data_IF_073589740557
#
_entry.id   IF_073589740557
#
_cell.length_a   1.000
_cell.length_b   1.000
_cell.length_c   1.000
_cell.angle_alpha   90.00
_cell.angle_beta   90.00
_cell.angle_gamma   90.00
#
_symmetry.space_group_name_H-M   'P 1'
#
loop_
_entity.id
_entity.type
_entity.pdbx_description
1 polymer ?
#
# COMPACT_ATOMS: atom_id res chain seq x y z
N UNK A 1 49.60 -30.76 2.12
CA UNK A 1 49.09 -31.18 0.53
C UNK A 1 48.05 -30.47 0.30
N UNK A 2 48.12 -29.18 -0.49
CA UNK A 2 46.84 -28.61 -0.53
C UNK A 2 45.91 -29.20 -1.53
N UNK A 3 44.67 -28.85 -1.47
CA UNK A 3 43.65 -29.60 -2.61
C UNK A 3 43.88 -29.29 -3.88
N UNK A 4 44.85 -28.10 -4.15
CA UNK A 4 45.17 -28.07 -5.67
C UNK A 4 46.23 -29.36 -6.28
N UNK A 5 47.18 -29.17 -5.26
CA UNK A 5 48.38 -30.21 -5.63
C UNK A 5 47.71 -31.95 -5.33
N UNK A 6 47.09 -32.12 -4.86
CA UNK A 6 45.86 -33.56 -4.52
C UNK A 6 45.51 -33.79 -6.25
N UNK A 7 44.72 -32.79 -6.75
CA UNK A 7 44.16 -32.55 -7.94
C UNK A 7 45.18 -32.39 -8.73
N UNK A 8 46.02 -31.94 -9.36
CA UNK A 8 47.52 -32.19 -10.36
C UNK A 8 47.82 -33.98 -10.14
N UNK A 9 48.17 -33.97 -9.47
CA UNK A 9 48.90 -35.72 -9.35
C UNK A 9 47.73 -36.08 -9.52
N UNK A 10 46.39 -36.12 -9.17
CA UNK A 10 45.32 -37.45 -9.83
C UNK A 10 44.94 -37.54 -11.50
N UNK A 11 45.69 -36.11 -11.93
CA UNK A 11 45.74 -35.74 -13.44
C UNK A 11 46.35 -36.67 -14.17
N UNK A 12 47.70 -36.35 -13.39
CA UNK A 12 48.97 -37.09 -13.83
C UNK A 12 49.19 -38.43 -13.89
N UNK A 13 48.28 -38.99 -12.42
CA UNK A 13 47.98 -40.55 -12.47
C UNK A 13 46.85 -40.84 -13.93
N UNK A 14 46.11 -40.11 -14.16
CA UNK A 14 44.89 -40.31 -15.19
C UNK A 14 45.96 -40.54 -16.07
N UNK A 15 46.47 -39.39 -17.25
CA UNK A 15 47.90 -39.55 -17.31
C UNK A 15 49.00 -40.30 -18.20
N UNK A 16 49.46 -40.80 -17.31
CA UNK A 16 50.26 -42.31 -17.10
C UNK A 16 49.85 -43.46 -17.70
N UNK A 17 48.24 -43.63 -16.63
CA UNK A 17 47.52 -44.84 -16.88
C UNK A 17 47.00 -45.18 -18.45
N UNK A 18 46.73 -43.33 -19.31
CA UNK A 18 46.23 -43.71 -20.13
C UNK A 18 47.50 -44.01 -21.11
N UNK A 19 48.51 -43.36 -20.83
CA UNK A 19 49.77 -44.16 -22.11
C UNK A 19 50.30 -44.69 -21.73
N UNK A 20 50.21 -45.79 -20.57
CA UNK A 20 50.23 -47.31 -20.66
C UNK A 20 48.91 -48.40 -21.24
N UNK A 21 47.87 -48.20 -21.22
CA UNK A 21 47.16 -48.05 -22.49
C UNK A 21 47.55 -48.43 -24.07
N UNK A 22 47.90 -47.27 -23.92
CA UNK A 22 47.93 -46.67 -25.42
C UNK A 22 49.21 -47.58 -25.38
N UNK A 23 50.38 -47.42 -25.17
CA UNK A 23 51.65 -48.41 -25.87
C UNK A 23 51.53 -49.85 -25.45
N UNK A 24 50.60 -50.17 -24.75
CA UNK A 24 50.17 -51.62 -25.14
C UNK A 24 49.48 -51.81 -26.33
N UNK A 25 48.46 -51.08 -27.07
CA UNK A 25 47.71 -51.13 -28.18
C UNK A 25 48.87 -50.93 -29.66
N UNK A 26 49.73 -49.58 -29.12
CA UNK A 26 50.73 -49.67 -30.22
C UNK A 26 51.67 -50.79 -30.31
N UNK A 27 52.04 -51.51 -29.55
CA UNK A 27 52.68 -53.41 -29.38
C UNK A 27 51.93 -54.28 -30.04
N UNK A 28 50.83 -54.27 -29.60
CA UNK A 28 49.74 -55.12 -30.49
C UNK A 28 49.35 -55.01 -32.08
N UNK A 29 49.18 -53.76 -32.22
CA UNK A 29 49.61 -53.19 -33.53
C UNK A 29 50.80 -53.60 -34.21
N UNK A 30 51.87 -53.79 -33.70
CA UNK A 30 53.49 -53.79 -34.24
C UNK A 30 53.97 -52.06 -34.77
N UNK A 31 53.16 -51.57 -34.06
CA UNK A 31 54.43 -49.86 -34.57
C UNK A 31 55.30 -49.57 -33.47
N UNK A 32 55.90 -50.52 -32.08
CA UNK A 32 56.75 -50.23 -31.83
C UNK A 32 57.20 -51.75 -31.35
N UNK A 33 58.30 -51.84 -31.16
CA UNK A 33 59.48 -53.34 -30.84
C UNK A 33 59.55 -53.51 -29.54
N UNK A 34 59.58 -54.89 -29.33
CA UNK A 34 59.51 -55.24 -27.54
C UNK A 34 60.41 -54.51 -26.74
N UNK A 35 61.54 -53.94 -27.10
CA UNK A 35 62.46 -53.63 -26.71
C UNK A 35 62.48 -51.94 -26.18
N UNK A 36 62.09 -51.13 -27.46
CA UNK A 36 61.31 -49.79 -26.93
C UNK A 36 59.96 -50.07 -25.73
N UNK A 37 59.06 -50.74 -26.16
CA UNK A 37 58.07 -51.05 -25.20
C UNK A 37 58.25 -51.31 -23.73
N UNK A 38 59.45 -52.02 -23.83
CA UNK A 38 59.87 -52.55 -22.46
C UNK A 38 60.55 -51.33 -21.87
N UNK A 39 61.22 -50.44 -22.37
CA UNK A 39 61.91 -49.53 -22.06
C UNK A 39 60.62 -48.16 -21.25
N UNK A 40 59.75 -48.02 -22.38
CA UNK A 40 58.31 -47.09 -21.77
C UNK A 40 57.93 -47.37 -20.64
N UNK A 41 57.59 -48.97 -20.72
CA UNK A 41 56.44 -49.26 -20.08
C UNK A 41 56.86 -49.60 -18.57
N UNK A 42 58.04 -49.84 -18.52
CA UNK A 42 58.86 -50.07 -17.18
C UNK A 42 58.84 -47.83 -16.41
N UNK A 43 59.09 -47.34 -17.22
CA UNK A 43 59.43 -45.84 -17.02
C UNK A 43 58.12 -45.47 -16.94
N UNK A 44 57.23 -45.67 -17.31
CA UNK A 44 55.80 -45.08 -17.11
C UNK A 44 55.05 -45.96 -15.69
N UNK A 45 55.15 -47.42 -15.78
CA UNK A 45 54.95 -48.19 -14.56
C UNK A 45 55.27 -47.66 -13.15
N UNK A 46 56.69 -47.43 -13.15
CA UNK A 46 57.37 -46.57 -11.88
C UNK A 46 56.99 -45.12 -11.72
N UNK A 47 56.59 -44.11 -12.70
CA UNK A 47 56.45 -43.18 -12.04
C UNK A 47 54.54 -43.17 -11.74
N UNK A 48 54.55 -43.95 -12.09
CA UNK A 48 52.46 -44.35 -11.95
C UNK A 48 52.41 -44.99 -10.23
N UNK A 49 53.32 -45.67 -10.17
CA UNK A 49 53.76 -46.44 -8.43
C UNK A 49 54.09 -44.88 -7.66
N UNK A 50 54.44 -44.01 -7.95
CA UNK A 50 55.46 -43.16 -7.39
C UNK A 50 53.88 -42.11 -7.06
N UNK A 51 53.28 -41.29 -8.18
CA UNK A 51 51.99 -40.52 -7.85
C UNK A 51 51.34 -41.28 -7.01
N UNK A 52 50.74 -42.61 -7.71
CA UNK A 52 49.97 -43.39 -6.46
C UNK A 52 50.16 -43.19 -5.36
N UNK A 53 51.46 -43.76 -4.84
CA UNK A 53 51.93 -43.28 -3.31
C UNK A 53 51.61 -41.57 -2.29
N UNK A 54 52.06 -41.06 -3.53
CA UNK A 54 51.69 -39.68 -3.15
C UNK A 54 50.31 -39.31 -3.15
N UNK A 55 48.80 -39.39 -3.47
CA UNK A 55 48.23 -39.12 -3.55
C UNK A 55 47.28 -40.16 -2.01
N UNK A 56 47.83 -41.18 -1.88
CA UNK A 56 47.68 -41.89 -1.27
C UNK A 56 48.12 -41.35 0.27
N UNK A 57 49.17 -40.65 0.44
CA UNK A 57 49.54 -39.84 1.56
C UNK A 57 48.80 -38.71 1.69
N UNK A 58 48.55 -37.76 0.58
CA UNK A 58 47.84 -36.48 0.60
C UNK A 58 46.49 -36.69 1.48
N UNK A 59 45.78 -37.59 0.85
CA UNK A 59 44.40 -37.73 1.18
C UNK A 59 44.34 -38.29 2.91
N UNK A 60 45.65 -38.73 3.37
CA UNK A 60 45.54 -38.99 4.65
C UNK A 60 45.91 -37.68 5.42
N UNK A 61 46.03 -36.93 4.97
CA UNK A 61 46.34 -35.83 5.80
C UNK A 61 45.27 -34.31 5.52
N UNK A 62 44.08 -34.74 5.03
CA UNK A 62 42.92 -33.76 4.72
C UNK A 62 41.88 -33.85 5.80
N UNK A 63 41.63 -32.67 6.52
CA UNK A 63 40.58 -32.63 7.73
C UNK A 63 39.12 -33.63 6.91
N UNK A 64 38.73 -34.43 7.52
CA UNK A 64 37.18 -34.92 7.68
C UNK A 64 36.46 -34.05 8.09
N UNK A 65 35.84 -33.67 6.64
CA UNK A 65 34.48 -32.84 6.87
C UNK A 65 33.65 -33.42 7.67
N UNK A 66 33.69 -32.94 8.80
CA UNK A 66 32.79 -33.55 10.07
C UNK A 66 31.36 -33.04 9.55
N UNK A 67 30.31 -34.45 9.10
CA UNK A 67 29.16 -34.49 8.82
C UNK A 67 28.39 -34.01 10.40
N UNK A 68 28.20 -32.73 10.63
CA UNK A 68 26.82 -32.54 11.39
C UNK A 68 26.02 -33.33 11.63
N UNK A 69 25.49 -34.30 13.02
CA UNK A 69 24.66 -35.18 13.16
C UNK A 69 23.02 -35.14 12.68
N UNK A 70 22.81 -36.04 12.12
CA UNK A 70 21.49 -35.75 11.47
C UNK A 70 20.09 -35.33 11.88
N UNK A 71 20.35 -35.50 13.47
CA UNK A 71 19.91 -34.96 14.73
C UNK A 71 19.69 -32.86 14.98
N UNK A 72 20.58 -32.61 14.74
CA UNK A 72 20.82 -31.55 15.06
C UNK A 72 19.94 -30.24 13.70
N UNK A 73 20.00 -31.02 12.58
CA UNK A 73 19.60 -30.53 11.29
C UNK A 73 17.92 -30.79 11.73
N UNK A 74 17.78 -31.90 12.11
CA UNK A 74 16.20 -32.12 12.65
C UNK A 74 15.15 -31.26 13.59
N UNK A 75 16.00 -30.95 14.48
CA UNK A 75 16.04 -30.03 15.84
C UNK A 75 15.65 -28.26 15.10
N UNK A 76 16.94 -28.22 14.03
CA UNK A 76 16.97 -26.85 13.63
C UNK A 76 15.58 -26.78 12.45
N UNK A 77 15.39 -27.55 12.07
CA UNK A 77 14.05 -27.43 10.59
C UNK A 77 12.63 -27.22 11.84
N UNK A 78 12.67 -28.22 12.55
CA UNK A 78 11.46 -28.22 13.70
C UNK A 78 11.39 -27.09 14.29
N UNK A 79 12.46 -26.62 15.10
CA UNK A 79 12.07 -25.00 15.95
C UNK A 79 12.04 -23.89 15.02
N UNK A 80 12.25 -24.06 13.44
CA UNK A 80 11.92 -22.79 12.58
C UNK A 80 10.50 -22.90 12.48
N UNK A 81 10.05 -24.50 12.36
CA UNK A 81 8.57 -24.51 11.94
C UNK A 81 7.60 -23.99 12.97
N UNK A 82 7.91 -24.58 14.45
CA UNK A 82 7.45 -24.21 15.42
C UNK A 82 7.03 -22.47 15.24
N UNK A 83 8.37 -22.13 15.30
CA UNK A 83 8.53 -20.26 14.88
C UNK A 83 7.40 -19.57 14.07
N UNK A 84 7.65 -20.32 12.88
CA UNK A 84 6.97 -19.80 11.46
C UNK A 84 5.25 -19.90 11.90
N UNK A 85 4.60 -21.02 12.83
CA UNK A 85 3.38 -21.47 13.19
C UNK A 85 2.64 -20.13 14.18
N UNK A 86 4.00 -20.39 15.22
CA UNK A 86 3.49 -19.41 16.33
C UNK A 86 3.23 -17.63 16.02
N UNK A 87 4.18 -17.29 15.21
CA UNK A 87 4.15 -16.20 14.70
C UNK A 87 2.97 -16.02 13.38
N UNK A 88 2.49 -16.93 12.55
CA UNK A 88 1.17 -17.18 11.80
C UNK A 88 0.19 -17.04 12.73
N UNK A 89 0.15 -17.67 13.68
CA UNK A 89 -1.12 -17.89 14.75
C UNK A 89 -1.25 -16.60 15.68
N UNK A 90 -0.02 -16.05 16.12
CA UNK A 90 -0.16 -14.99 16.46
C UNK A 90 -0.47 -13.91 15.73
N UNK A 91 0.19 -13.21 14.54
CA UNK A 91 -0.82 -12.52 13.50
C UNK A 91 -2.38 -12.62 13.09
N UNK A 92 -2.78 -14.25 13.17
CA UNK A 92 -4.52 -14.13 12.86
C UNK A 92 -5.08 -13.95 14.59
N UNK A 93 -4.30 -14.19 15.05
CA UNK A 93 -4.85 -13.65 16.62
C UNK A 93 -4.97 -12.22 16.84
N UNK A 94 -3.98 -11.71 16.56
CA UNK A 94 -3.95 -10.09 16.74
C UNK A 94 -4.49 -9.16 15.42
N UNK A 95 -4.81 -10.05 14.17
CA UNK A 95 -5.32 -9.64 13.26
C UNK A 95 -7.23 -9.49 13.41
N UNK A 96 -8.01 -8.40 13.97
CA UNK A 96 -9.14 -8.53 14.38
C UNK A 96 -9.71 -8.45 12.82
N UNK A 97 -11.10 -8.78 12.80
CA UNK A 97 -11.88 -9.49 11.97
C UNK A 97 -12.13 -7.79 11.25
N UNK A 98 -11.94 -7.45 9.97
CA UNK A 98 -11.73 -6.32 9.08
C UNK A 98 -13.43 -5.93 8.34
N UNK A 99 -14.05 -5.19 8.73
CA UNK A 99 -15.30 -4.70 8.42
C UNK A 99 -15.42 -3.67 6.81
N UNK A 100 -16.40 -4.22 5.77
CA UNK A 100 -16.23 -3.62 4.35
C UNK A 100 -16.14 -2.29 4.83
N UNK A 101 -14.79 -1.11 4.33
CA UNK A 101 -15.16 0.31 4.12
C UNK A 101 -13.63 1.06 4.65
N UNK A 102 -13.13 -0.18 5.63
CA UNK A 102 -11.62 0.23 5.97
C UNK A 102 -9.94 0.80 4.71
N UNK A 103 -9.66 1.64 4.49
CA UNK A 103 -8.52 2.04 3.88
C UNK A 103 -6.98 1.83 4.32
N UNK A 104 -6.27 1.01 3.95
CA UNK A 104 -4.62 0.35 3.89
C UNK A 104 -3.53 1.58 4.05
N UNK A 105 -4.22 2.42 4.41
CA UNK A 105 -2.62 3.92 4.69
C UNK A 105 -3.35 4.46 5.73
N UNK A 106 -2.29 4.73 6.77
CA UNK A 106 -2.18 5.08 8.01
C UNK A 106 -3.23 6.74 7.80
N UNK A 107 -4.20 6.76 8.65
CA UNK A 107 -4.67 7.68 9.45
C UNK A 107 -4.75 9.37 9.55
N UNK A 108 -5.01 9.90 8.11
CA UNK A 108 -5.61 11.05 8.10
C UNK A 108 -6.65 10.97 7.21
N UNK A 109 -7.26 10.48 6.29
CA UNK A 109 -8.12 10.49 5.32
C UNK A 109 -9.34 9.50 6.50
N UNK A 110 -8.70 8.43 6.99
CA UNK A 110 -9.76 7.57 7.79
C UNK A 110 -10.88 8.52 9.43
N UNK A 111 -9.81 9.61 9.63
CA UNK A 111 -10.20 10.47 10.70
C UNK A 111 -11.84 11.04 10.28
N UNK A 112 -11.27 12.08 8.45
CA UNK A 112 -11.98 13.44 7.84
C UNK A 112 -13.20 11.93 7.12
N UNK A 113 -12.82 10.91 6.44
CA UNK A 113 -14.30 9.90 6.34
C UNK A 113 -15.21 10.05 7.42
N UNK A 114 -14.67 9.73 8.57
CA UNK A 114 -15.47 9.05 9.91
C UNK A 114 -16.09 10.31 10.04
N UNK A 115 -15.06 11.74 10.76
CA UNK A 115 -15.93 12.61 10.98
C UNK A 115 -17.29 13.47 10.36
N UNK A 116 -16.98 13.48 8.84
CA UNK A 116 -17.63 13.80 8.08
C UNK A 116 -19.20 12.56 7.63
N UNK A 117 -18.99 11.13 7.71
CA UNK A 117 -20.22 10.47 7.99
C UNK A 117 -20.41 10.67 9.17
N UNK A 118 -20.09 10.47 10.48
CA UNK A 118 -20.43 11.16 11.92
C UNK A 118 -21.30 12.80 11.69
N UNK A 119 -20.66 13.46 10.97
CA UNK A 119 -21.59 14.82 10.85
C UNK A 119 -23.17 14.80 10.05
N UNK A 120 -22.75 14.08 8.98
CA UNK A 120 -24.19 13.36 7.68
C UNK A 120 -25.27 12.96 9.29
N UNK A 121 -24.56 11.92 9.88
CA UNK A 121 -25.85 11.30 10.85
C UNK A 121 -26.24 11.95 12.01
N UNK A 122 -25.94 13.10 12.52
CA UNK A 122 -26.29 14.07 13.65
C UNK A 122 -26.87 15.01 12.86
N UNK A 123 -26.56 15.85 11.97
CA UNK A 123 -26.85 16.71 11.17
C UNK A 123 -28.13 17.05 11.57
N UNK A 124 -29.21 16.06 11.54
CA UNK A 124 -30.61 16.94 11.99
C UNK A 124 -31.32 16.87 13.15
N UNK A 125 -30.77 15.71 14.05
CA UNK A 125 -30.77 15.32 15.47
C UNK A 125 -30.54 15.73 16.24
N UNK A 126 -29.44 16.51 15.81
CA UNK A 126 -28.17 17.23 16.69
C UNK A 126 -27.44 18.50 16.07
N UNK A 127 -27.94 19.26 15.48
CA UNK A 127 -27.48 20.43 14.58
C UNK A 127 -25.98 20.70 15.35
N UNK A 128 -26.09 21.37 16.84
CA UNK A 128 -25.24 22.29 17.26
C UNK A 128 -23.76 20.87 16.67
N UNK A 129 -24.10 19.69 17.32
CA UNK A 129 -23.27 18.73 17.69
C UNK A 129 -22.34 18.49 15.99
N UNK A 130 -23.13 18.79 15.32
CA UNK A 130 -22.24 18.17 13.30
C UNK A 130 -22.04 19.88 13.18
N UNK A 131 -22.46 20.90 14.03
CA UNK A 131 -21.57 22.24 13.34
C UNK A 131 -20.03 22.02 14.16
N UNK A 132 -19.89 21.62 15.31
CA UNK A 132 -18.49 20.83 15.61
C UNK A 132 -18.05 20.04 14.76
N UNK A 133 -18.41 18.97 14.24
CA UNK A 133 -17.53 17.91 13.66
C UNK A 133 -17.47 18.71 12.23
N UNK A 134 -18.47 18.80 11.57
CA UNK A 134 -18.12 19.98 10.47
C UNK A 134 -16.63 20.85 10.76
N UNK A 135 -16.72 21.81 11.90
CA UNK A 135 -15.55 22.45 12.31
C UNK A 135 -14.21 21.75 12.42
N UNK A 136 -14.42 20.39 12.90
CA UNK A 136 -13.11 19.40 13.24
C UNK A 136 -12.32 19.41 11.47
N UNK A 137 -13.37 18.63 10.88
CA UNK A 137 -12.96 18.65 9.41
C UNK A 137 -12.44 19.48 9.01
N UNK A 138 -13.02 20.73 8.64
CA UNK A 138 -12.52 22.11 8.37
C UNK A 138 -10.42 22.94 9.06
N UNK A 139 -11.11 22.14 10.25
CA UNK A 139 -9.13 22.57 10.96
C UNK A 139 -8.31 21.42 10.18
N UNK A 140 -8.77 20.11 9.75
CA UNK A 140 -7.92 19.43 8.96
C UNK A 140 -7.45 19.75 7.57
N UNK A 141 -8.96 19.75 6.90
CA UNK A 141 -8.94 20.36 5.69
C UNK A 141 -9.88 21.98 5.54
N UNK A 142 -9.46 23.08 5.57
CA UNK A 142 -9.90 24.20 5.28
C UNK A 142 -10.68 24.32 4.08
N UNK A 143 -10.30 23.31 3.21
CA UNK A 143 -10.87 23.41 1.64
C UNK A 143 -11.94 22.73 1.46
N UNK A 144 -12.75 21.80 2.25
CA UNK A 144 -13.23 21.05 1.92
C UNK A 144 -14.90 21.21 2.34
N UNK A 145 -15.30 21.18 0.58
CA UNK A 145 -16.24 22.18 0.41
C UNK A 145 -17.38 21.91 0.87
N UNK A 146 -17.90 20.24 1.01
CA UNK A 146 -19.14 19.48 2.02
C UNK A 146 -19.07 20.09 3.61
N UNK A 147 -18.01 20.25 4.02
CA UNK A 147 -17.97 20.59 4.99
C UNK A 147 -18.21 22.21 5.40
N UNK A 148 -17.37 22.97 4.74
CA UNK A 148 -18.26 24.26 4.25
C UNK A 148 -19.48 24.48 4.12
N UNK A 149 -19.78 23.69 3.12
CA UNK A 149 -21.22 24.10 2.74
C UNK A 149 -22.27 23.54 3.95
N UNK A 150 -22.19 22.29 4.48
CA UNK A 150 -23.19 22.18 5.68
C UNK A 150 -23.19 22.18 6.75
N UNK A 151 -21.99 23.08 7.66
CA UNK A 151 -21.79 23.91 8.72
C UNK A 151 -22.41 25.39 8.62
N UNK A 152 -22.34 25.66 7.50
CA UNK A 152 -22.71 26.80 6.96
C UNK A 152 -24.58 26.97 7.17
N UNK A 153 -24.71 25.97 6.50
CA UNK A 153 -26.37 25.60 6.60
C UNK A 153 -26.76 25.54 7.79
N UNK A 154 -26.12 25.19 8.67
CA UNK A 154 -26.72 24.50 10.16
C UNK A 154 -26.19 26.06 11.09
N UNK A 155 -25.31 26.89 10.67
CA UNK A 155 -25.23 27.80 11.50
C UNK A 155 -26.43 28.97 11.27
N UNK A 156 -26.88 28.91 10.00
CA UNK A 156 -28.09 29.42 9.42
C UNK A 156 -29.22 29.07 10.72
N UNK A 157 -29.28 27.59 9.98
CA UNK A 157 -30.82 27.09 10.35
C UNK A 157 -30.80 27.04 11.83
N UNK A 158 -29.97 27.01 12.81
CA UNK A 158 -30.08 27.09 14.10
C UNK A 158 -29.96 28.23 15.16
N UNK A 159 -29.61 29.44 14.22
CA UNK A 159 -29.91 30.97 14.63
C UNK A 159 -31.09 31.63 14.49
N UNK A 160 -31.95 30.78 13.48
CA UNK A 160 -33.64 31.34 13.20
C UNK A 160 -34.60 31.87 14.07
N UNK A 161 -34.02 31.23 15.65
CA UNK A 161 -34.90 31.57 16.27
C UNK A 161 -34.03 32.55 18.03
N UNK A 162 -32.83 32.68 17.20
CA UNK A 162 -31.72 33.88 18.13
C UNK A 162 -32.58 35.28 17.78
N UNK A 163 -31.52 35.92 19.08
CA UNK A 163 -31.36 37.32 18.96
C UNK A 163 -30.48 38.10 18.01
N UNK A 164 -31.45 39.13 17.59
CA UNK A 164 -31.56 39.88 16.53
C UNK A 164 -29.67 39.93 15.90
N UNK A 165 -29.13 39.72 17.01
CA UNK A 165 -27.61 40.08 16.84
C UNK A 165 -26.78 38.61 16.61
N UNK A 166 -27.26 37.82 16.94
CA UNK A 166 -26.56 36.78 16.76
C UNK A 166 -27.00 36.22 15.64
N UNK A 167 -28.39 36.02 15.16
CA UNK A 167 -28.65 36.39 13.28
C UNK A 167 -27.61 37.08 12.47
N UNK A 168 -27.59 38.10 12.54
CA UNK A 168 -26.83 39.09 12.11
C UNK A 168 -25.28 38.17 11.97
N UNK A 169 -24.84 37.52 13.03
CA UNK A 169 -23.39 36.81 12.91
C UNK A 169 -23.42 35.55 12.15
N UNK A 170 -24.31 34.79 12.43
CA UNK A 170 -25.11 33.62 11.46
C UNK A 170 -24.98 33.71 10.32
N UNK A 171 -25.61 34.88 9.91
CA UNK A 171 -25.89 35.45 8.68
C UNK A 171 -24.71 35.30 7.64
N UNK A 172 -23.76 36.19 8.15
CA UNK A 172 -22.43 36.34 7.80
C UNK A 172 -21.58 35.21 8.23
N UNK A 173 -21.49 35.03 9.05
CA UNK A 173 -20.65 33.50 8.82
C UNK A 173 -21.43 32.18 8.05
N UNK A 174 -22.62 32.12 7.77
CA UNK A 174 -23.25 31.31 6.59
C UNK A 174 -23.07 31.85 5.50
N UNK A 175 -23.03 32.71 5.17
CA UNK A 175 -22.87 33.69 3.53
C UNK A 175 -21.30 33.49 3.05
N UNK A 176 -20.77 33.55 3.93
CA UNK A 176 -19.02 34.04 3.59
C UNK A 176 -18.27 32.15 4.01
N UNK A 177 -19.31 31.47 4.26
CA UNK A 177 -18.39 29.76 4.15
C UNK A 177 -19.27 28.78 3.04
N UNK A 178 -20.40 29.70 2.80
CA UNK A 178 -21.18 29.01 1.61
C UNK A 178 -20.51 29.82 0.22
N UNK A 179 -20.26 30.84 0.08
CA UNK A 179 -19.17 31.55 -0.79
C UNK A 179 -18.10 30.64 -0.82
N UNK A 180 -17.39 30.50 0.31
CA UNK A 180 -16.03 30.02 0.04
C UNK A 180 -16.23 28.49 -0.50
N UNK A 181 -17.01 27.76 -0.47
CA UNK A 181 -17.86 26.76 -0.39
C UNK A 181 -17.73 26.30 -2.49
N UNK A 182 -18.28 27.61 -2.90
CA UNK A 182 -18.48 27.80 -4.37
C UNK A 182 -17.08 28.36 -4.43
N UNK A 183 -16.42 29.12 -4.49
CA UNK A 183 -15.41 29.60 -5.07
C UNK A 183 -14.36 28.09 -4.96
N UNK A 184 -14.59 27.72 -3.72
CA UNK A 184 -13.51 25.85 -4.37
C UNK A 184 -13.87 25.08 -5.16
N UNK A 185 -15.41 24.80 -4.98
CA UNK A 185 -16.05 23.72 -5.99
C UNK A 185 -17.32 24.90 -7.10
N UNK A 186 -17.42 25.89 -7.95
CA UNK A 186 -18.55 26.08 -8.39
C UNK A 186 -19.20 25.09 -8.79
N UNK A 187 -19.09 24.00 -8.84
CA UNK A 187 -20.02 23.01 -9.56
C UNK A 187 -20.58 22.29 -8.26
N UNK A 188 -20.83 22.85 -7.23
CA UNK A 188 -21.10 21.75 -5.96
C UNK A 188 -22.97 22.30 -5.42
N UNK A 189 -24.04 21.94 -5.96
CA UNK A 189 -24.84 22.39 -6.09
C UNK A 189 -25.23 22.56 -4.93
N UNK A 190 -25.30 22.19 -3.64
CA UNK A 190 -25.67 22.08 -2.42
C UNK A 190 -25.37 23.96 -2.26
N UNK A 191 -24.54 24.09 -2.45
CA UNK A 191 -23.69 25.37 -2.11
C UNK A 191 -24.52 26.51 -2.45
N UNK A 192 -25.20 26.34 -3.54
CA UNK A 192 -25.82 27.66 -4.69
C UNK A 192 -27.32 27.33 -4.02
N UNK A 193 -27.68 26.09 -3.92
CA UNK A 193 -29.51 26.28 -3.35
C UNK A 193 -29.20 26.40 -1.86
N UNK A 194 -28.50 26.36 -1.23
CA UNK A 194 -28.43 26.91 0.48
C UNK A 194 -27.78 28.45 0.60
N UNK A 195 -26.98 28.72 -0.61
CA UNK A 195 -26.53 30.16 -0.27
C UNK A 195 -28.08 31.19 -0.78
N UNK A 196 -28.67 30.69 -1.40
CA UNK A 196 -29.85 31.28 -2.41
C UNK A 196 -30.91 31.06 -1.03
N UNK A 197 -30.97 30.14 -0.30
CA UNK A 197 -32.29 30.20 0.52
C UNK A 197 -32.05 31.24 2.06
N UNK A 198 -30.35 31.10 2.63
CA UNK A 198 -30.16 31.94 3.09
C UNK A 198 -30.35 33.93 2.76
N UNK A 199 -30.13 33.83 1.85
CA UNK A 199 -29.98 35.47 0.80
C UNK A 199 -31.41 35.24 1.15
N UNK A 200 -32.22 34.74 0.83
CA UNK A 200 -34.07 34.99 0.59
C UNK A 200 -34.83 35.20 1.93
N UNK A 201 -34.19 34.08 2.64
CA UNK A 201 -34.92 34.00 3.97
C UNK A 201 -34.55 34.41 4.85
N UNK A 202 -33.43 34.93 5.35
CA UNK A 202 -32.75 35.71 6.63
C UNK A 202 -31.79 36.71 6.16
N UNK A 203 -31.50 36.92 5.05
CA UNK A 203 -30.88 38.42 4.31
C UNK A 203 -31.62 39.02 3.67
N UNK A 204 -33.20 38.64 3.28
CA UNK A 204 -34.08 39.41 2.22
C UNK A 204 -33.58 39.90 1.25
N UNK A 205 -32.28 39.36 0.80
CA UNK A 205 -31.76 39.65 -0.51
C UNK A 205 -32.04 38.73 -1.88
N UNK A 206 -33.23 38.99 -2.28
CA UNK A 206 -34.17 38.34 -3.67
C UNK A 206 -33.26 38.48 -4.41
N UNK A 207 -33.33 39.10 -5.03
CA UNK A 207 -31.71 39.67 -6.16
C UNK A 207 -30.93 38.83 -5.87
N UNK A 208 -30.07 38.08 -4.81
CA UNK A 208 -28.79 37.36 -5.27
C UNK A 208 -29.12 36.26 -4.86
N UNK A 209 -30.58 36.02 -4.19
CA UNK A 209 -30.92 34.82 -4.41
C UNK A 209 -31.36 34.28 -5.36
N UNK A 210 -31.69 34.73 -6.00
CA UNK A 210 -32.41 34.78 -7.78
C UNK A 210 -31.05 33.88 -8.58
N UNK A 211 -30.12 34.46 -8.40
CA UNK A 211 -29.10 34.39 -9.36
C UNK A 211 -28.42 32.43 -8.30
N UNK A 212 -28.35 32.58 -7.40
CA UNK A 212 -27.50 31.25 -7.04
C UNK A 212 -28.90 30.00 -6.81
N UNK A 213 -30.32 30.23 -6.65
CA UNK A 213 -31.07 29.15 -7.12
C UNK A 213 -31.40 28.67 -8.48
N UNK A 214 -31.57 29.79 -9.15
CA UNK A 214 -31.46 29.71 -10.88
C UNK A 214 -30.32 28.57 -11.74
N UNK A 215 -29.21 28.54 -10.75
CA UNK A 215 -27.61 27.94 -10.88
C UNK A 215 -28.20 26.71 -10.22
N UNK A 216 -28.55 26.56 -8.80
CA UNK A 216 -29.15 25.54 -7.97
C UNK A 216 -29.89 24.43 -8.71
N UNK A 217 -31.01 25.53 -9.60
CA UNK A 217 -31.97 24.44 -10.06
C UNK A 217 -31.80 23.97 -11.96
N UNK A 218 -30.76 24.33 -12.33
CA UNK A 218 -29.53 23.99 -13.29
C UNK A 218 -28.80 22.51 -13.01
N UNK A 219 -28.69 22.15 -11.88
CA UNK A 219 -27.78 21.53 -11.65
C UNK A 219 -28.47 20.08 -11.49
N UNK A 220 -29.90 20.35 -12.05
CA UNK A 220 -30.97 18.84 -11.89
C UNK A 220 -30.76 18.20 -10.54
N UNK A 221 -31.14 18.78 -9.45
CA UNK A 221 -30.97 18.28 -8.08
C UNK A 221 -32.44 17.09 -7.78
N UNK A 222 -32.19 16.15 -7.02
CA UNK A 222 -33.29 14.97 -7.02
C UNK A 222 -34.51 15.92 -6.98
N UNK A 223 -35.25 14.92 -7.04
CA UNK A 223 -36.87 15.46 -7.44
C UNK A 223 -36.90 16.45 -5.80
N UNK A 224 -37.47 15.53 -5.17
CA UNK A 224 -37.84 16.11 -3.94
C UNK A 224 -37.19 17.35 -3.13
N UNK A 225 -36.04 17.68 -3.61
CA UNK A 225 -35.16 18.72 -3.43
C UNK A 225 -35.62 19.98 -5.17
N UNK A 226 -35.72 19.68 -5.50
CA UNK A 226 -36.48 20.81 -6.82
C UNK A 226 -37.51 21.55 -6.65
N UNK A 227 -38.44 20.42 -6.40
CA UNK A 227 -40.12 21.15 -5.59
C UNK A 227 -40.08 22.09 -4.62
N UNK A 228 -38.80 21.75 -3.85
CA UNK A 228 -38.62 22.88 -2.81
C UNK A 228 -37.75 24.21 -3.25
N UNK A 229 -36.96 23.77 -4.27
CA UNK A 229 -35.96 24.62 -4.73
C UNK A 229 -36.81 25.84 -6.13
N UNK A 230 -38.11 25.43 -6.81
CA UNK A 230 -39.15 26.04 -7.42
C UNK A 230 -40.23 26.57 -6.47
N UNK A 231 -40.41 25.96 -5.69
CA UNK A 231 -41.41 26.72 -4.88
C UNK A 231 -40.19 28.03 -3.65
N UNK A 232 -39.47 28.28 -3.56
CA UNK A 232 -38.77 29.22 -3.30
C UNK A 232 -38.54 30.18 -4.71
N UNK A 233 -38.05 29.96 -5.56
CA UNK A 233 -37.44 30.56 -6.81
C UNK A 233 -39.04 31.23 -7.19
N UNK A 234 -40.11 30.61 -6.79
CA UNK A 234 -41.35 31.29 -7.08
C UNK A 234 -41.85 32.74 -6.45
N UNK A 235 -41.42 32.19 -4.76
CA UNK A 235 -41.32 33.60 -3.96
C UNK A 235 -40.72 34.52 -3.78
N UNK A 236 -39.21 34.64 -4.53
CA UNK A 236 -37.94 35.50 -5.29
C UNK A 236 -38.64 36.01 -6.24
N UNK A 237 -39.25 35.14 -7.33
CA UNK A 237 -39.82 35.79 -8.16
C UNK A 237 -40.70 37.14 -7.78
N UNK A 238 -41.65 36.64 -6.81
CA UNK A 238 -43.05 37.72 -6.66
C UNK A 238 -42.71 38.89 -6.01
N UNK A 239 -41.27 38.50 -4.95
CA UNK A 239 -40.77 39.81 -4.23
C UNK A 239 -39.94 40.39 -5.43
N UNK A 240 -39.38 39.88 -6.44
CA UNK A 240 -38.61 40.97 -7.29
C UNK A 240 -40.16 41.68 -8.36
N UNK A 241 -41.09 41.19 -8.73
CA UNK A 241 -42.15 41.91 -9.34
C UNK A 241 -42.07 40.77 -10.11
N UNK A 242 -41.49 39.81 -11.06
CA UNK A 242 -41.57 38.95 -12.08
C UNK A 242 -42.82 38.06 -12.04
#
# INVERSE_FOLDING_TARGET
MNPDELARLEEERSFLLSSLRDLEREREAGDIDDIDYAALHNGYTQRAAEVIKLISRGEALLPRRQSRPLTQRIAVVVGVLVLAVGAGWLVAAQSGQRLPGQSSSGGIEDSTATLLAQARAINFSDPAAAIETYSEILKLNPDHVEALTYRSWLIALVAREATEEVKLMALAAATQGLGHAIEVEPDYPDAHCFLGIVRFRLAGDALGAKEELDICASMNPPAEVQGFVDSIRSEVAAALGE
#
